data_IF_160962750738
#
_entry.id   IF_160962750738
#
_cell.length_a   1.000
_cell.length_b   1.000
_cell.length_c   1.000
_cell.angle_alpha   90.00
_cell.angle_beta   90.00
_cell.angle_gamma   90.00
#
_symmetry.space_group_name_H-M   'P 1'
#
loop_
_entity.id
_entity.type
_entity.pdbx_description
1 polymer ?
#
# COMPACT_ATOMS: atom_id res chain seq x y z
N UNK A 1 4.06 -8.14 -18.76
CA UNK A 1 3.52 -8.04 -17.52
C UNK A 1 1.92 -7.67 -17.22
N UNK A 2 1.17 -7.89 -16.89
CA UNK A 2 -0.12 -6.78 -17.00
C UNK A 2 -0.16 -6.41 -15.67
N UNK A 3 -1.02 -4.92 -15.24
CA UNK A 3 -1.09 -4.58 -14.20
C UNK A 3 -1.90 -5.79 -13.10
N UNK A 4 -1.69 -5.24 -11.47
CA UNK A 4 -2.47 -6.32 -10.79
C UNK A 4 -4.24 -5.97 -10.98
N UNK A 5 -4.73 -6.84 -10.37
CA UNK A 5 -6.33 -6.38 -10.48
C UNK A 5 -6.49 -5.65 -10.70
N UNK A 6 -7.95 -4.71 -10.37
CA UNK A 6 -8.37 -3.23 -10.05
C UNK A 6 -9.26 -3.67 -8.65
N UNK A 7 -9.30 -3.18 -7.47
CA UNK A 7 -10.07 -2.58 -6.45
C UNK A 7 -11.42 -2.21 -6.77
N UNK A 8 -11.17 -1.26 -7.41
CA UNK A 8 -12.50 -0.33 -8.04
C UNK A 8 -12.95 0.45 -7.44
N UNK A 9 -11.73 1.02 -6.40
CA UNK A 9 -11.51 2.13 -5.55
C UNK A 9 -10.55 3.14 -5.44
N UNK A 10 -10.34 4.39 -4.95
CA UNK A 10 -9.08 5.14 -5.56
C UNK A 10 -8.11 4.39 -4.22
N UNK A 11 -7.07 4.56 -4.80
CA UNK A 11 -5.63 3.94 -4.58
C UNK A 11 -4.37 4.19 -4.31
N UNK A 12 -3.75 4.65 -3.07
CA UNK A 12 -2.26 5.12 -2.28
C UNK A 12 -1.26 4.58 -2.81
N UNK A 13 -0.38 4.56 -3.38
CA UNK A 13 0.88 3.85 -3.62
C UNK A 13 2.41 3.99 -3.06
N UNK A 14 2.49 3.47 -2.65
CA UNK A 14 3.50 3.45 -1.31
C UNK A 14 5.28 3.46 -2.14
N UNK A 15 5.89 4.25 -1.77
CA UNK A 15 7.69 4.45 -2.55
C UNK A 15 8.31 3.78 -1.70
N UNK A 16 9.59 3.80 -2.14
CA UNK A 16 11.03 4.68 -1.46
C UNK A 16 11.72 3.34 -1.74
N UNK A 17 12.85 3.52 -1.26
CA UNK A 17 13.88 2.71 -1.28
C UNK A 17 13.86 1.66 -0.37
N UNK A 18 14.28 0.40 -0.78
CA UNK A 18 14.62 -0.98 0.37
C UNK A 18 15.44 -0.65 1.62
N UNK A 19 14.21 -0.83 2.53
CA UNK A 19 14.87 -0.70 3.83
C UNK A 19 14.54 1.05 4.60
N UNK A 20 13.63 1.47 3.29
CA UNK A 20 13.24 3.20 4.53
C UNK A 20 12.07 2.68 5.43
N UNK A 21 12.00 1.35 5.39
CA UNK A 21 10.54 1.55 6.52
C UNK A 21 9.41 1.45 5.89
N UNK A 22 9.18 1.20 4.67
CA UNK A 22 8.07 1.24 3.80
C UNK A 22 7.01 0.05 4.52
N UNK A 23 7.26 -1.22 4.74
CA UNK A 23 6.81 -2.17 5.33
C UNK A 23 6.02 -1.91 6.40
N UNK A 24 7.47 -1.71 7.21
CA UNK A 24 6.65 -1.51 8.53
C UNK A 24 5.44 -0.32 8.91
N UNK A 25 5.94 0.80 7.93
CA UNK A 25 4.51 1.63 7.70
C UNK A 25 3.15 1.15 7.76
N UNK A 26 3.64 0.17 6.35
CA UNK A 26 1.95 0.13 5.51
C UNK A 26 1.45 -1.35 7.07
N UNK A 27 2.11 -1.96 7.79
CA UNK A 27 1.68 -2.92 8.81
C UNK A 27 1.14 -2.02 9.65
N UNK A 28 1.48 -1.05 10.23
CA UNK A 28 1.04 -0.26 11.22
C UNK A 28 -0.17 0.28 10.70
N UNK A 29 -0.50 1.08 9.83
CA UNK A 29 -1.42 1.22 9.09
C UNK A 29 -2.23 0.71 8.84
N UNK A 30 -2.44 -0.83 8.47
CA UNK A 30 -3.07 -1.45 8.31
C UNK A 30 -3.73 -2.15 9.65
N UNK A 31 -2.76 -2.28 10.66
CA UNK A 31 -3.23 -3.10 12.39
C UNK A 31 -4.27 -1.41 13.08
N UNK A 32 -3.79 -0.64 12.51
CA UNK A 32 -4.51 0.47 13.18
C UNK A 32 -5.75 0.80 12.49
N UNK A 33 -5.77 0.38 11.34
CA UNK A 33 -7.05 0.36 10.43
C UNK A 33 -7.94 -1.29 10.61
N UNK A 34 -7.15 -2.05 11.19
CA UNK A 34 -8.06 -3.32 11.61
C UNK A 34 -8.77 -2.96 13.14
N UNK A 35 -7.81 -2.32 14.25
CA UNK A 35 -8.24 -2.34 15.49
C UNK A 35 -8.91 -1.24 15.51
N UNK A 36 -9.30 0.09 14.74
CA UNK A 36 -10.37 1.00 15.20
C UNK A 36 -9.55 2.15 15.89
N UNK A 37 -9.77 3.42 16.39
CA UNK A 37 -9.67 4.32 16.97
C UNK A 37 -9.71 4.45 18.59
N UNK A 38 -10.93 3.33 18.90
CA UNK A 38 -11.01 3.11 20.50
C UNK A 38 -10.47 1.81 20.52
N UNK A 39 -9.44 1.20 21.54
CA UNK A 39 -8.94 0.56 21.90
C UNK A 39 -9.22 -1.33 22.00
N UNK A 40 -10.49 -0.87 21.34
CA UNK A 40 -11.18 -2.36 21.38
C UNK A 40 -10.28 -3.64 20.42
N UNK A 41 -9.53 -4.86 20.76
CA UNK A 41 -9.11 -5.82 19.79
C UNK A 41 -10.43 -6.24 19.32
N UNK A 42 -10.41 -5.92 18.08
CA UNK A 42 -11.36 -7.03 17.27
C UNK A 42 -10.29 -7.45 16.03
N UNK A 43 -10.11 -8.91 15.89
CA UNK A 43 -9.78 -9.59 14.76
C UNK A 43 -10.71 -9.56 13.91
N UNK A 44 -10.47 -8.44 12.46
CA UNK A 44 -10.83 -8.83 11.41
C UNK A 44 -9.83 -8.02 10.29
N UNK A 45 -9.15 -9.12 9.61
CA UNK A 45 -8.89 -8.55 8.35
C UNK A 45 -7.98 -7.74 7.71
N UNK A 46 -6.59 -7.41 8.04
CA UNK A 46 -5.40 -7.25 7.17
C UNK A 46 -4.54 -8.69 7.36
N UNK A 47 -5.43 -9.02 6.52
CA UNK A 47 -3.87 -10.27 5.68
C UNK A 47 -2.52 -9.55 5.00
N UNK A 48 -1.85 -9.62 5.56
CA UNK A 48 -0.27 -9.24 5.12
C UNK A 48 -0.29 -10.26 4.60
N UNK A 49 -0.43 -10.28 3.09
CA UNK A 49 0.95 -11.14 2.52
C UNK A 49 2.52 -10.48 2.69
N UNK A 50 2.99 -11.61 3.61
CA UNK A 50 4.58 -11.30 3.96
C UNK A 50 5.35 -12.35 2.74
N UNK A 51 5.92 -11.77 1.62
CA UNK A 51 6.87 -12.76 0.46
C UNK A 51 8.17 -11.54 0.89
N UNK A 52 9.33 -11.19 1.74
CA UNK A 52 10.23 -10.83 1.63
C UNK A 52 11.31 -10.57 0.30
N UNK A 53 12.03 -9.44 0.26
CA UNK A 53 12.16 -8.90 -1.25
C UNK A 53 12.49 -9.84 -2.40
N UNK A 54 12.03 -9.42 -3.06
CA UNK A 54 13.12 -9.77 -4.66
C UNK A 54 12.10 -9.88 -5.72
N UNK A 55 10.65 -10.03 -5.72
CA UNK A 55 9.69 -10.10 -7.11
C UNK A 55 9.22 -8.33 -7.21
N UNK A 56 9.36 -8.60 -8.38
CA UNK A 56 8.77 -7.29 -9.17
C UNK A 56 7.37 -7.08 -9.52
N UNK A 57 6.41 -7.30 -7.97
CA UNK A 57 5.18 -7.52 -7.93
C UNK A 57 4.54 -6.37 -7.02
N UNK A 58 3.81 -5.66 -7.44
CA UNK A 58 2.83 -4.66 -6.65
C UNK A 58 1.89 -5.58 -5.67
N UNK A 59 1.98 -4.97 -4.96
CA UNK A 59 0.89 -5.80 -3.80
C UNK A 59 -0.26 -4.85 -3.28
N UNK A 60 -1.44 -5.60 -3.56
CA UNK A 60 -2.57 -4.21 -3.30
C UNK A 60 -3.14 -4.99 -1.48
N UNK A 61 -3.76 -3.74 -1.01
CA UNK A 61 -4.08 -4.10 0.34
C UNK A 61 -5.33 -3.31 -0.10
N UNK A 62 -6.91 -3.91 0.11
CA UNK A 62 -8.02 -2.91 0.45
C UNK A 62 -8.48 -2.70 1.83
N UNK A 63 -8.66 -1.97 1.93
CA UNK A 63 -9.39 -1.34 3.28
C UNK A 63 -11.11 -1.20 3.10
N UNK A 64 -11.63 -1.35 3.65
CA UNK A 64 -13.07 -2.75 4.10
C UNK A 64 -13.57 -1.29 4.97
N UNK A 65 -14.90 -0.90 4.82
CA UNK A 65 -16.05 -0.48 5.34
C UNK A 65 -16.51 -1.30 6.69
N UNK A 66 -15.55 -0.83 7.73
CA UNK A 66 -16.90 -0.99 8.96
C UNK A 66 -18.02 -1.36 9.21
N UNK A 67 -18.21 -2.95 8.88
CA UNK A 67 -19.51 -2.57 9.21
C UNK A 67 -20.18 -2.72 10.41
N UNK A 68 -21.25 -1.76 10.94
CA UNK A 68 -21.51 -1.71 12.67
C UNK A 68 -22.47 -3.32 12.55
N UNK A 69 -21.35 -4.21 13.94
CA UNK A 69 -22.11 -5.08 14.63
C UNK A 69 -23.46 -4.60 15.23
N UNK A 70 -24.46 -4.76 14.47
CA UNK A 70 -25.19 -4.59 15.00
C UNK A 70 -25.33 -5.54 16.39
N UNK A 71 -25.23 -5.27 17.72
CA UNK A 71 -25.65 -5.88 18.96
C UNK A 71 -26.65 -7.02 18.23
N UNK A 72 -26.17 -8.36 18.79
CA UNK A 72 -27.14 -9.85 18.85
C UNK A 72 -28.29 -9.82 19.53
N UNK A 73 -29.17 -8.61 19.75
CA UNK A 73 -30.62 -9.52 20.40
C UNK A 73 -31.09 -10.12 19.51
N UNK A 74 -30.49 -11.75 19.68
CA UNK A 74 -30.73 -12.86 19.19
C UNK A 74 -32.36 -13.77 19.48
N UNK A 75 -33.03 -12.89 18.48
CA UNK A 75 -34.33 -13.89 18.06
C UNK A 75 -35.02 -13.54 17.07
N UNK A 76 -35.17 -14.78 16.20
CA UNK A 76 -36.29 -14.90 14.93
C UNK A 76 -36.55 -14.14 14.12
N UNK A 77 -35.24 -14.82 12.47
CA UNK A 77 -36.20 -15.05 11.74
C UNK A 77 -35.53 -15.66 10.02
N UNK A 78 -35.93 -17.03 9.93
CA UNK A 78 -35.73 -17.80 8.98
C UNK A 78 -35.70 -16.63 7.52
N UNK A 79 -34.61 -16.82 6.33
CA UNK A 79 -34.60 -16.30 5.48
C UNK A 79 -33.96 -15.00 5.65
N UNK A 80 -32.38 -14.76 5.65
CA UNK A 80 -32.12 -13.46 5.42
C UNK A 80 -30.85 -14.12 4.24
N UNK A 81 -31.57 -13.30 2.98
CA UNK A 81 -30.37 -12.89 1.92
C UNK A 81 -29.85 -11.72 2.39
N UNK A 82 -28.49 -11.81 1.83
CA UNK A 82 -27.47 -10.64 1.90
C UNK A 82 -26.96 -9.91 3.33
N UNK A 83 -25.76 -10.81 3.71
CA UNK A 83 -25.04 -9.93 4.36
C UNK A 83 -23.82 -9.21 3.44
N UNK A 84 -23.86 -8.27 2.58
CA UNK A 84 -23.28 -7.88 1.55
C UNK A 84 -21.66 -8.23 1.99
N UNK A 85 -20.62 -8.60 1.74
CA UNK A 85 -19.51 -8.28 1.73
C UNK A 85 -19.34 -6.83 2.13
N UNK A 86 -18.16 -6.58 3.31
CA UNK A 86 -18.44 -4.94 3.55
C UNK A 86 -17.52 -4.84 2.01
N UNK A 87 -17.30 -3.38 2.04
CA UNK A 87 -17.43 -3.01 0.60
C UNK A 87 -15.83 -2.33 0.65
N UNK A 88 -14.91 -2.17 -0.19
CA UNK A 88 -13.55 -1.26 -0.01
C UNK A 88 -13.92 0.13 -0.46
N UNK A 89 -13.47 0.76 0.35
CA UNK A 89 -13.54 2.33 0.54
C UNK A 89 -12.17 2.60 -0.10
N UNK A 90 -10.87 2.40 0.31
CA UNK A 90 -9.80 2.99 -0.29
C UNK A 90 -8.74 1.36 -0.81
N UNK A 91 -7.65 1.63 -1.30
CA UNK A 91 -6.47 0.91 -2.39
C UNK A 91 -5.41 1.12 -1.07
N UNK A 92 -4.78 0.57 -0.80
CA UNK A 92 -2.86 0.53 -0.80
C UNK A 92 -2.13 -0.06 -2.08
N UNK A 93 -1.38 0.57 -2.51
CA UNK A 93 -0.26 0.04 -3.46
C UNK A 93 1.17 -0.32 -2.74
N UNK A 94 1.76 -1.04 -2.16
CA UNK A 94 3.18 -1.71 -2.13
C UNK A 94 3.87 -1.74 -3.56
N UNK A 95 4.62 -0.91 -3.70
CA UNK A 95 5.25 -0.74 -4.75
C UNK A 95 6.62 -1.47 -4.77
N UNK A 96 7.40 -2.05 -5.04
CA UNK A 96 8.71 -2.85 -5.34
C UNK A 96 9.59 -1.61 -4.40
N UNK A 97 10.81 -1.74 -3.68
CA UNK A 97 11.79 -0.90 -3.63
C UNK A 97 12.48 -0.91 -4.91
N UNK A 98 13.09 0.42 -4.99
CA UNK A 98 14.30 0.81 -6.06
C UNK A 98 15.39 0.87 -4.98
N UNK A 99 16.49 0.65 -5.36
CA UNK A 99 18.03 0.75 -5.07
C UNK A 99 18.38 -0.55 -4.41
N UNK A 100 17.51 -2.00 -4.33
CA UNK A 100 18.50 -3.23 -3.81
C UNK A 100 19.71 -3.63 -4.11
N UNK A 101 20.71 -3.16 -3.54
CA UNK A 101 22.21 -3.62 -4.48
C UNK A 101 22.27 -4.61 -4.33
N UNK A 102 21.39 -5.39 -4.11
CA UNK A 102 21.87 -7.39 -4.31
C UNK A 102 20.43 -8.08 -5.08
N UNK A 103 20.15 -7.18 -6.02
CA UNK A 103 19.45 -7.48 -7.33
C UNK A 103 19.81 -7.46 -8.93
N UNK A 104 20.08 -8.93 -9.58
CA UNK A 104 20.60 -8.34 -10.82
C UNK A 104 20.14 -7.58 -11.66
N UNK A 105 20.57 -6.77 -12.29
CA UNK A 105 20.62 -6.41 -13.97
C UNK A 105 18.82 -6.32 -14.13
N UNK A 106 18.64 -7.71 -14.88
CA UNK A 106 17.15 -7.98 -15.02
C UNK A 106 16.29 -7.74 -14.02
N UNK A 107 16.45 -8.14 -12.69
CA UNK A 107 15.30 -7.84 -11.67
C UNK A 107 15.58 -6.24 -11.37
N UNK A 108 16.28 -5.27 -11.41
CA UNK A 108 16.19 -4.10 -10.98
C UNK A 108 15.38 -3.76 -12.28
N UNK A 109 15.61 -3.66 -13.44
CA UNK A 109 14.42 -3.86 -14.75
C UNK A 109 13.37 -3.84 -14.32
N UNK A 110 12.92 -4.56 -13.68
CA UNK A 110 11.66 -5.59 -14.01
C UNK A 110 11.09 -4.79 -12.40
N UNK A 111 11.67 -4.69 -11.74
CA UNK A 111 11.08 -3.78 -10.70
C UNK A 111 10.50 -2.05 -10.74
N UNK A 112 11.61 -1.66 -11.68
CA UNK A 112 11.45 -0.28 -12.14
C UNK A 112 10.31 -0.27 -13.09
N UNK A 113 10.24 -1.38 -14.57
CA UNK A 113 9.35 -1.75 -15.40
C UNK A 113 8.09 -1.69 -14.31
N UNK A 114 7.94 -2.39 -13.34
CA UNK A 114 6.61 -2.38 -12.81
C UNK A 114 6.10 -1.71 -11.66
N UNK A 115 6.90 -0.54 -11.01
CA UNK A 115 6.90 0.09 -10.48
C UNK A 115 6.08 1.48 -11.19
N UNK A 116 6.81 1.51 -12.35
CA UNK A 116 6.62 3.01 -13.72
C UNK A 116 5.23 2.48 -14.67
N UNK A 117 4.90 0.98 -14.68
CA UNK A 117 3.47 1.08 -15.62
C UNK A 117 2.23 1.00 -14.53
N UNK A 118 2.58 0.80 -13.38
CA UNK A 118 1.71 1.64 -11.86
C UNK A 118 1.43 2.92 -12.24
N UNK A 119 2.93 3.27 -11.82
CA UNK A 119 2.07 4.82 -11.76
C UNK A 119 1.86 5.66 -13.04
N UNK A 120 2.36 5.23 -14.43
CA UNK A 120 1.70 5.94 -15.62
C UNK A 120 0.10 5.15 -16.04
N UNK A 121 -0.36 4.04 -15.82
CA UNK A 121 -1.17 3.32 -16.20
C UNK A 121 -2.67 3.22 -15.36
N UNK A 122 -2.04 3.08 -13.78
CA UNK A 122 -2.98 2.36 -13.13
C UNK A 122 -4.09 3.84 -12.87
N UNK A 123 -5.44 4.46 -13.40
CA UNK A 123 -6.74 5.04 -13.50
C UNK A 123 -6.93 5.19 -11.71
N UNK A 124 -7.01 4.52 -11.30
CA UNK A 124 -7.60 4.46 -9.59
C UNK A 124 -6.63 5.09 -8.90
N UNK A 125 -5.18 5.28 -8.98
CA UNK A 125 -4.11 5.84 -8.30
C UNK A 125 -4.70 7.23 -7.79
N UNK A 126 -4.45 7.47 -6.86
CA UNK A 126 -5.17 9.14 -6.16
C UNK A 126 -4.00 10.01 -5.75
N UNK A 127 -2.96 9.02 -5.21
CA UNK A 127 -2.27 9.63 -4.46
C UNK A 127 -0.59 8.56 -4.21
N UNK A 128 0.84 9.05 -4.59
CA UNK A 128 1.40 8.32 -4.38
C UNK A 128 2.23 8.99 -2.90
N UNK A 129 2.62 8.43 -2.09
CA UNK A 129 3.30 8.64 -0.53
C UNK A 129 5.04 8.06 -0.97
N UNK A 130 5.59 9.32 -0.62
CA UNK A 130 7.27 8.84 -1.19
C UNK A 130 8.40 8.74 0.25
N UNK A 131 8.79 7.46 0.68
CA UNK A 131 9.24 7.59 1.84
C UNK A 131 10.78 7.85 1.72
N UNK A 132 11.00 8.45 2.47
CA UNK A 132 12.91 8.72 2.85
C UNK A 132 13.13 8.79 4.21
N UNK A 133 14.40 8.29 4.00
CA UNK A 133 15.16 8.37 5.28
C UNK A 133 15.26 9.11 5.88
N UNK A 134 15.09 9.85 6.92
CA UNK A 134 15.42 11.17 7.09
C UNK A 134 16.87 11.44 7.98
N UNK A 135 17.41 10.15 7.98
CA UNK A 135 19.39 10.07 8.12
C UNK A 135 20.57 10.25 6.90
N UNK A 136 19.59 9.98 5.82
CA UNK A 136 20.31 10.09 4.89
C UNK A 136 20.35 11.63 4.04
N UNK A 137 21.06 11.69 3.26
CA UNK A 137 20.85 12.54 1.93
C UNK A 137 20.31 11.81 0.75
N UNK A 138 19.27 12.35 0.36
CA UNK A 138 18.82 11.66 -1.14
C UNK A 138 19.38 11.34 -1.94
N UNK A 139 19.67 10.25 -2.62
CA UNK A 139 20.71 9.91 -3.74
C UNK A 139 20.13 10.26 -5.26
N UNK A 140 20.94 9.91 -5.80
CA UNK A 140 20.51 10.27 -7.53
C UNK A 140 19.54 9.40 -7.61
N UNK A 141 19.38 8.19 -7.37
CA UNK A 141 17.63 7.24 -7.35
C UNK A 141 16.52 7.87 -7.11
N UNK A 142 16.89 8.24 -5.94
CA UNK A 142 15.70 8.86 -4.75
C UNK A 142 15.46 10.42 -5.82
N UNK A 143 16.72 11.04 -6.29
CA UNK A 143 16.16 12.29 -7.14
C UNK A 143 15.17 11.94 -8.37
N UNK A 144 15.80 11.29 -9.40
CA UNK A 144 15.05 10.27 -10.47
C UNK A 144 13.77 10.05 -10.23
N UNK A 145 13.35 9.18 -8.94
CA UNK A 145 12.28 8.77 -8.85
C UNK A 145 11.20 10.17 -8.69
N UNK A 146 11.89 10.84 -7.50
CA UNK A 146 11.09 12.22 -7.80
C UNK A 146 10.53 13.17 -8.96
N UNK A 147 11.68 13.07 -9.23
CA UNK A 147 11.36 13.92 -10.96
C UNK A 147 10.75 13.01 -11.62
N UNK A 148 10.64 11.59 -12.03
CA UNK A 148 9.40 10.61 -12.69
C UNK A 148 8.03 10.77 -12.18
N UNK A 149 7.97 10.56 -11.14
CA UNK A 149 6.49 11.37 -10.29
C UNK A 149 5.81 12.38 -10.46
N UNK A 150 6.42 13.37 -10.18
CA UNK A 150 6.85 14.72 -11.20
C UNK A 150 6.02 15.39 -12.12
N UNK A 151 6.83 14.44 -13.66
CA UNK A 151 6.58 13.95 -14.24
C UNK A 151 5.21 13.72 -15.02
N UNK A 152 5.13 12.58 -13.94
CA UNK A 152 3.77 11.76 -14.16
C UNK A 152 2.35 12.53 -13.75
N UNK A 153 2.44 13.55 -13.07
CA UNK A 153 1.54 14.97 -12.50
C UNK A 153 1.40 13.84 -11.18
N UNK A 154 1.53 13.13 -10.44
CA UNK A 154 0.84 12.26 -9.37
C UNK A 154 1.06 13.16 -8.69
N UNK A 155 -0.11 13.10 -7.51
CA UNK A 155 -0.19 14.16 -6.40
C UNK A 155 0.49 13.51 -5.51
N UNK A 156 1.45 13.69 -5.03
CA UNK A 156 2.96 13.26 -3.91
C UNK A 156 2.85 13.94 -2.58
N UNK A 157 2.58 13.06 -1.59
CA UNK A 157 3.07 13.53 -0.18
C UNK A 157 4.93 12.68 0.31
N UNK A 158 5.68 13.08 0.57
CA UNK A 158 6.72 12.90 1.03
C UNK A 158 6.90 13.05 2.71
N UNK A 159 7.46 11.36 3.02
CA UNK A 159 7.32 11.38 4.43
C UNK A 159 8.88 10.62 4.51
N UNK A 160 9.01 11.45 5.77
CA UNK A 160 10.70 11.75 6.20
C UNK A 160 10.25 10.24 7.21
N UNK A 161 10.75 8.84 7.10
CA UNK A 161 10.98 8.38 7.95
C UNK A 161 12.39 8.17 8.86
N UNK A 162 12.41 7.05 10.17
CA UNK A 162 13.53 6.96 11.17
C UNK A 162 14.03 8.15 11.81
N UNK A 163 12.93 9.36 12.11
CA UNK A 163 13.07 10.42 12.90
C UNK A 163 13.01 10.49 14.09
N UNK A 164 13.26 9.04 14.33
CA UNK A 164 13.61 8.82 15.98
C UNK A 164 15.29 8.62 16.61
N UNK A 165 15.85 8.80 15.23
CA UNK A 165 17.24 8.26 15.02
C UNK A 165 17.77 9.43 14.61
#
# INVERSE_FOLDING_TARGET
RRLPPKIGVPEVAFLGRSNVGKSSLLNRLTSMASKGMDGDSANDQARVGKTPGATASVNLYALLEKTKSRQSNKKNSSHDASKMPPKPILGFADLPGFGYAKLSKDNKKAVEEAAERYLAKRQELALGILLVDARREPSDDDRAVLAALYDLNVPLCIVATKVDK
#
